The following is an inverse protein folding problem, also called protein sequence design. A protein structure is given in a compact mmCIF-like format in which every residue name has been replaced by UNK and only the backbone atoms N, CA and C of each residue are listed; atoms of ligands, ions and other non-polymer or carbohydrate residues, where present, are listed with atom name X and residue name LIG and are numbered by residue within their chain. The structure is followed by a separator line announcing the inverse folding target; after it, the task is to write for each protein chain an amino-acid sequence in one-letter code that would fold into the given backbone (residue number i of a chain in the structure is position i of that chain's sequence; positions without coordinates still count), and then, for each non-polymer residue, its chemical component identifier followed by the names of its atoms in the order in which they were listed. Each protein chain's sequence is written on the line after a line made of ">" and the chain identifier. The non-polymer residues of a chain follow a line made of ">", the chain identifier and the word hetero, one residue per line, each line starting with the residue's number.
data_IF_425011399400
#
_entry.id   IF_425011399400
#
_cell.length_a   1.000
_cell.length_b   1.000
_cell.length_c   1.000
_cell.angle_alpha   90.00
_cell.angle_beta   90.00
_cell.angle_gamma   90.00
#
_symmetry.space_group_name_H-M   'P 1'
#
loop_
_entity.id
_entity.type
_entity.pdbx_description
1 polymer ?
#
# COMPACT_ATOMS: atom_id res chain seq x y z
N UNK A 1 10.65 -22.87 -9.03
CA UNK A 1 10.10 -21.94 -8.97
C UNK A 1 10.45 -21.89 -7.16
N UNK A 2 10.40 -22.83 -6.22
CA UNK A 2 11.20 -23.14 -5.05
C UNK A 2 11.88 -22.59 -4.74
N UNK A 3 13.10 -22.29 -5.72
CA UNK A 3 14.67 -21.93 -5.53
C UNK A 3 14.74 -20.74 -5.18
N UNK A 4 13.82 -19.70 -6.41
CA UNK A 4 13.65 -18.23 -6.52
C UNK A 4 12.69 -18.05 -4.94
N UNK A 5 12.05 -18.46 -5.03
CA UNK A 5 10.92 -17.41 -3.74
C UNK A 5 11.97 -17.44 -2.40
N UNK A 6 12.65 -18.91 -2.32
CA UNK A 6 13.49 -18.74 -1.16
C UNK A 6 14.61 -17.50 -1.12
N UNK A 7 15.58 -17.53 -2.35
CA UNK A 7 16.57 -16.75 -2.70
C UNK A 7 15.94 -15.37 -2.67
N UNK A 8 14.84 -14.94 -2.91
CA UNK A 8 14.41 -13.50 -2.14
C UNK A 8 13.68 -13.48 -0.92
N UNK A 9 13.56 -14.74 -0.10
CA UNK A 9 13.12 -14.60 1.21
C UNK A 9 14.68 -14.62 1.97
N UNK A 10 15.64 -14.83 0.88
CA UNK A 10 16.93 -15.23 1.72
C UNK A 10 17.66 -13.88 2.01
N UNK A 11 17.21 -12.73 0.98
CA UNK A 11 17.58 -11.30 0.28
C UNK A 11 16.91 -10.40 1.21
N UNK A 12 15.54 -10.51 1.69
CA UNK A 12 14.85 -10.06 2.68
C UNK A 12 15.55 -9.17 3.86
N UNK A 13 16.54 -9.81 4.14
CA UNK A 13 16.95 -9.68 5.62
C UNK A 13 18.09 -8.75 5.30
N UNK A 14 18.93 -9.34 4.58
CA UNK A 14 20.76 -8.59 4.44
C UNK A 14 19.94 -7.37 3.47
N UNK A 15 18.88 -7.18 2.81
CA UNK A 15 18.70 -5.82 2.11
C UNK A 15 18.12 -4.81 3.10
N UNK A 16 17.35 -5.30 3.74
CA UNK A 16 17.00 -4.29 5.08
C UNK A 16 18.13 -3.56 6.02
N UNK A 17 18.75 -4.78 6.13
CA UNK A 17 20.52 -4.53 7.04
C UNK A 17 20.79 -3.43 6.28
N UNK A 18 21.16 -3.40 5.16
CA UNK A 18 21.89 -2.54 3.90
C UNK A 18 21.17 -1.24 4.09
N UNK A 19 20.49 -1.55 3.76
CA UNK A 19 19.44 -0.04 3.21
C UNK A 19 19.21 0.93 5.15
N UNK A 20 18.80 0.03 5.56
CA UNK A 20 18.66 0.26 7.62
C UNK A 20 20.05 1.02 7.49
N UNK A 21 21.41 0.42 7.75
CA UNK A 21 22.96 0.85 7.45
C UNK A 21 22.83 2.05 6.93
N UNK A 22 22.24 2.57 5.73
CA UNK A 22 22.43 3.50 4.35
C UNK A 22 21.72 4.56 5.06
N UNK A 23 20.38 3.93 6.05
CA UNK A 23 19.29 4.81 6.06
C UNK A 23 20.09 5.99 7.39
N UNK A 24 20.49 5.21 8.53
CA UNK A 24 21.64 5.50 9.84
C UNK A 24 22.24 6.26 9.24
N UNK A 25 23.57 6.15 8.66
CA UNK A 25 24.57 6.89 8.22
C UNK A 25 25.04 7.36 7.32
N UNK A 26 23.79 7.84 6.56
CA UNK A 26 23.75 8.55 4.86
C UNK A 26 23.12 10.41 5.90
N UNK A 27 23.16 11.37 4.73
CA UNK A 27 23.26 12.71 4.96
C UNK A 27 21.37 12.49 4.88
N UNK A 28 21.19 14.15 5.01
CA UNK A 28 19.89 13.68 4.58
C UNK A 28 19.52 13.94 3.25
N UNK A 29 20.18 14.52 2.45
CA UNK A 29 20.59 14.82 0.54
C UNK A 29 20.33 13.38 0.38
N UNK A 30 21.02 12.25 0.90
CA UNK A 30 21.47 11.22 0.69
C UNK A 30 20.09 10.23 0.72
N UNK A 31 19.59 10.44 2.11
CA UNK A 31 17.98 9.79 2.20
C UNK A 31 17.10 10.78 1.08
N UNK A 32 17.04 11.96 0.91
CA UNK A 32 16.37 12.21 0.30
C UNK A 32 15.95 11.70 -1.42
N UNK A 33 17.54 11.48 -1.56
CA UNK A 33 17.82 11.09 -3.03
C UNK A 33 16.77 10.27 -3.18
N UNK A 34 17.22 9.15 -2.17
CA UNK A 34 16.54 7.69 -2.36
C UNK A 34 15.18 7.53 -1.95
N UNK A 35 14.24 8.89 -1.55
CA UNK A 35 12.78 8.91 -1.29
C UNK A 35 12.18 9.58 -3.09
N UNK A 36 13.15 10.03 -3.52
CA UNK A 36 13.25 10.68 -4.95
C UNK A 36 12.94 9.28 -5.60
N UNK A 37 13.98 8.43 -5.80
CA UNK A 37 14.16 7.21 -6.52
C UNK A 37 13.09 6.81 -6.49
N UNK A 38 12.87 6.15 -5.34
CA UNK A 38 11.48 5.54 -4.50
C UNK A 38 10.25 6.44 -5.72
N UNK A 39 9.08 7.49 -5.49
CA UNK A 39 8.92 7.54 -5.76
C UNK A 39 8.68 8.01 -7.64
N UNK A 40 9.93 8.58 -8.01
CA UNK A 40 10.25 8.33 -9.27
C UNK A 40 9.93 6.96 -9.94
N UNK A 41 10.22 5.32 -9.12
CA UNK A 41 10.04 4.00 -9.48
C UNK A 41 8.16 3.67 -8.96
N UNK A 42 7.65 4.71 -8.67
CA UNK A 42 5.76 4.33 -8.21
C UNK A 42 5.69 5.30 -9.41
N UNK A 43 6.19 6.26 -10.32
CA UNK A 43 5.43 7.03 -12.01
C UNK A 43 5.34 5.86 -12.76
N UNK A 44 3.56 5.99 -12.78
CA UNK A 44 2.88 5.78 -13.87
C UNK A 44 3.39 5.26 -15.24
N UNK A 45 4.23 6.14 -15.58
CA UNK A 45 5.30 6.12 -17.06
C UNK A 45 5.78 4.38 -16.76
N UNK A 46 6.28 4.12 -15.82
CA UNK A 46 7.60 3.00 -15.84
C UNK A 46 6.46 1.41 -15.81
N UNK A 47 4.83 1.82 -16.04
CA UNK A 47 3.85 0.58 -16.06
C UNK A 47 3.91 0.90 -17.86
N UNK A 48 3.54 1.59 -18.64
CA UNK A 48 3.41 2.13 -19.56
C UNK A 48 4.69 1.58 -20.60
N UNK A 49 5.71 1.93 -20.01
CA UNK A 49 7.00 1.24 -20.52
C UNK A 49 6.95 0.11 -20.80
N UNK A 50 5.79 -1.05 -19.96
CA UNK A 50 6.21 -2.36 -19.80
C UNK A 50 7.27 -2.60 -18.49
N UNK A 51 7.34 -2.01 -17.89
CA UNK A 51 8.39 -2.42 -16.89
C UNK A 51 7.98 -2.32 -15.08
N UNK A 52 6.91 -3.41 -15.36
CA UNK A 52 6.51 -4.05 -13.50
C UNK A 52 7.49 -3.77 -12.55
N UNK A 53 8.43 -4.17 -12.97
CA UNK A 53 9.79 -4.38 -12.12
C UNK A 53 10.45 -3.28 -11.60
N UNK A 54 10.66 -2.45 -11.96
CA UNK A 54 10.98 -1.46 -11.35
C UNK A 54 10.16 -0.43 -10.42
N UNK A 55 7.80 -1.00 -10.64
CA UNK A 55 7.53 -0.70 -9.81
C UNK A 55 7.77 -1.64 -8.45
N UNK A 56 7.59 -3.08 -8.50
CA UNK A 56 8.11 -4.06 -8.13
C UNK A 56 9.33 -3.52 -6.99
N UNK A 57 10.56 -3.01 -7.22
CA UNK A 57 11.76 -2.55 -6.65
C UNK A 57 11.19 -0.98 -5.67
N UNK A 58 10.36 -0.57 -6.62
CA UNK A 58 9.89 0.20 -5.52
C UNK A 58 9.25 0.22 -4.37
N UNK A 59 8.05 -0.49 -4.75
CA UNK A 59 7.36 -1.34 -3.62
C UNK A 59 8.39 -1.89 -2.75
N UNK A 60 9.24 -2.62 -3.32
CA UNK A 60 9.99 -3.53 -1.90
C UNK A 60 10.86 -2.49 -1.14
N UNK A 61 11.58 -0.87 -2.19
CA UNK A 61 12.34 -0.65 -1.14
C UNK A 61 11.44 0.55 0.07
N UNK A 62 9.79 0.60 -0.36
CA UNK A 62 9.22 1.61 0.41
C UNK A 62 8.57 0.36 1.77
N UNK A 63 8.82 -1.25 1.14
CA UNK A 63 8.47 -1.62 2.51
C UNK A 63 9.40 -1.92 3.92
N UNK A 64 10.90 -1.94 2.95
CA UNK A 64 11.99 -1.66 3.24
C UNK A 64 12.38 -0.66 4.60
N UNK A 65 11.82 0.51 3.79
CA UNK A 65 11.95 1.95 4.43
C UNK A 65 11.41 2.03 5.55
N UNK A 66 10.00 1.48 5.65
CA UNK A 66 9.00 1.35 6.91
C UNK A 66 9.61 0.58 8.01
N UNK A 67 10.46 -0.21 7.85
CA UNK A 67 10.79 -1.17 8.77
C UNK A 67 12.27 -0.41 9.07
N UNK A 68 12.62 0.14 8.75
CA UNK A 68 14.05 1.14 9.13
C UNK A 68 13.53 1.84 10.02
N UNK A 69 14.54 2.39 11.46
CA UNK A 69 14.90 2.83 12.22
C UNK A 69 14.58 4.37 12.13
N UNK A 70 13.69 5.07 11.37
CA UNK A 70 13.58 6.67 10.99
C UNK A 70 13.74 7.58 12.32
N UNK A 71 14.33 8.59 12.19
CA UNK A 71 14.06 9.29 13.06
C UNK A 71 14.71 10.78 12.82
N UNK A 72 14.28 11.67 13.62
CA UNK A 72 14.88 13.13 13.50
C UNK A 72 14.28 13.74 12.02
N UNK A 73 15.26 14.49 11.24
CA UNK A 73 14.57 14.80 9.94
C UNK A 73 14.48 13.87 9.00
N UNK A 74 15.33 12.59 8.77
CA UNK A 74 15.04 11.73 7.62
C UNK A 74 13.61 11.64 7.94
N UNK A 75 13.04 11.14 9.49
CA UNK A 75 11.37 10.65 9.65
C UNK A 75 10.46 11.87 9.17
N UNK A 76 10.48 12.91 9.30
CA UNK A 76 9.88 14.17 8.74
C UNK A 76 9.63 14.41 7.20
N UNK A 77 11.13 14.14 6.62
CA UNK A 77 11.32 13.79 5.12
C UNK A 77 9.95 12.43 4.33
N UNK A 78 10.72 11.49 5.15
CA UNK A 78 9.34 10.19 4.68
C UNK A 78 8.24 10.66 4.78
N UNK A 79 7.32 11.43 6.12
CA UNK A 79 5.71 11.06 6.62
C UNK A 79 5.54 12.35 5.91
N UNK A 80 6.43 13.63 4.91
CA UNK A 80 6.04 14.53 4.40
C UNK A 80 5.60 14.29 2.86
N UNK A 81 6.44 13.12 2.46
CA UNK A 81 6.37 12.74 0.88
C UNK A 81 5.07 11.98 1.12
N UNK A 82 4.63 11.03 2.20
CA UNK A 82 3.79 9.74 2.30
C UNK A 82 2.63 10.13 1.16
N UNK A 83 1.88 11.51 1.64
CA UNK A 83 0.51 11.66 0.60
C UNK A 83 0.95 11.17 -0.58
N UNK A 84 1.70 11.84 -1.14
CA UNK A 84 2.77 11.62 -2.73
C UNK A 84 2.80 9.88 -3.13
N UNK A 85 3.29 9.23 -1.82
CA UNK A 85 3.75 7.86 -2.02
C UNK A 85 2.33 6.79 -2.01
N UNK A 86 1.50 7.25 -1.47
CA UNK A 86 -0.07 7.02 -1.39
C UNK A 86 -0.87 7.03 -2.80
N UNK A 87 -0.39 8.83 -3.40
CA UNK A 87 -1.33 8.46 -4.39
C UNK A 87 -0.72 7.80 -5.58
N UNK A 88 0.75 7.63 -5.72
CA UNK A 88 1.38 7.23 -6.91
C UNK A 88 1.09 5.34 -6.53
N UNK A 89 0.64 4.57 -5.42
CA UNK A 89 0.72 3.66 -5.20
C UNK A 89 -1.18 3.24 -5.56
N UNK A 90 -1.91 4.03 -5.34
CA UNK A 90 -3.49 4.49 -5.77
C UNK A 90 -3.68 4.38 -7.56
N UNK A 91 -2.28 5.11 -8.03
CA UNK A 91 -2.55 4.86 -9.40
C UNK A 91 -1.85 3.83 -10.40
N UNK A 92 -0.89 3.04 -9.43
CA UNK A 92 -0.18 1.93 -9.91
C UNK A 92 -1.14 0.97 -10.05
N UNK A 93 -2.34 0.81 -8.81
CA UNK A 93 -3.21 -0.29 -9.22
C UNK A 93 -4.19 0.08 -10.06
N UNK A 94 -4.60 1.88 -10.11
CA UNK A 94 -5.53 2.01 -11.17
C UNK A 94 -4.99 1.44 -12.69
N UNK A 95 -3.53 1.85 -12.91
CA UNK A 95 -3.31 1.54 -14.44
C UNK A 95 -2.97 0.10 -14.96
N UNK A 96 -2.62 -0.97 -13.57
CA UNK A 96 -2.42 -2.51 -13.48
C UNK A 96 -3.72 -3.02 -13.69
N UNK A 97 -4.88 -2.75 -13.11
CA UNK A 97 -6.17 -2.81 -13.35
C UNK A 97 -6.53 -2.75 -15.00
N UNK A 98 -6.22 -2.16 -15.69
CA UNK A 98 -6.77 -2.61 -17.75
C UNK A 98 -5.56 -3.62 -18.06
N UNK A 99 -5.03 -3.79 -17.23
CA UNK A 99 -3.71 -4.95 -17.98
C UNK A 99 -3.55 -6.31 -16.98
N UNK A 100 -4.60 -7.36 -17.20
CA UNK A 100 -4.98 -8.72 -16.54
C UNK A 100 -3.57 -9.36 -16.36
N UNK A 101 -2.33 -9.31 -17.11
CA UNK A 101 -0.89 -9.73 -16.73
C UNK A 101 -0.46 -9.01 -15.54
N UNK A 102 -0.40 -8.00 -15.71
CA UNK A 102 0.20 -7.18 -14.76
C UNK A 102 -0.16 -6.93 -13.58
N UNK A 103 -1.75 -6.64 -13.09
CA UNK A 103 -2.57 -6.94 -11.94
C UNK A 103 -2.03 -7.66 -11.04
N UNK A 104 -2.62 -9.55 -10.85
CA UNK A 104 -1.65 -10.47 -10.30
C UNK A 104 -0.32 -9.92 -9.67
N UNK A 105 0.74 -9.45 -10.17
CA UNK A 105 2.34 -9.08 -10.03
C UNK A 105 1.89 -7.68 -8.84
N UNK A 106 1.63 -7.11 -9.21
CA UNK A 106 1.37 -5.61 -8.50
C UNK A 106 0.37 -5.46 -7.71
N UNK A 107 -0.88 -6.30 -7.50
CA UNK A 107 -2.04 -5.99 -6.46
C UNK A 107 -1.41 -6.29 -5.20
N UNK A 108 -0.97 -7.43 -5.04
CA UNK A 108 -0.90 -7.80 -3.68
C UNK A 108 0.23 -7.37 -2.78
N UNK A 109 1.59 -7.36 -3.33
CA UNK A 109 2.76 -6.04 -3.04
C UNK A 109 2.18 -4.73 -2.55
N UNK A 110 1.54 -4.23 -3.71
CA UNK A 110 1.05 -2.33 -3.25
C UNK A 110 -0.20 -2.73 -2.38
N UNK A 111 -0.35 -3.80 -1.69
CA UNK A 111 -1.84 -3.93 -1.09
C UNK A 111 -1.09 -4.08 0.56
N UNK A 112 -0.21 -4.54 0.55
CA UNK A 112 1.20 -5.02 1.74
C UNK A 112 1.20 -4.27 1.65
N UNK A 113 2.13 -2.86 0.94
CA UNK A 113 2.99 -1.65 1.04
C UNK A 113 1.85 -0.53 1.85
N UNK A 114 0.59 -0.58 1.47
CA UNK A 114 -0.18 0.20 1.78
C UNK A 114 -0.58 0.20 3.60
N UNK A 115 -0.74 -1.30 3.70
CA UNK A 115 -1.07 -1.36 4.84
C UNK A 115 0.10 -1.69 5.83
N UNK A 116 1.05 -1.52 5.78
CA UNK A 116 2.40 -1.34 6.22
C UNK A 116 2.40 -0.07 6.96
N UNK A 117 2.29 0.75 5.55
CA UNK A 117 2.39 2.39 6.00
C UNK A 117 1.16 2.86 6.50
N UNK A 118 -0.13 2.15 6.49
CA UNK A 118 -0.94 2.93 7.52
C UNK A 118 -0.64 1.93 9.00
N UNK A 119 0.30 1.33 9.26
CA UNK A 119 0.24 0.62 10.19
C UNK A 119 1.81 1.83 11.04
N UNK A 120 2.94 1.87 10.29
CA UNK A 120 4.01 2.19 10.56
C UNK A 120 3.47 4.26 10.76
N UNK A 121 2.40 4.48 10.02
CA UNK A 121 2.03 5.91 10.14
C UNK A 121 0.74 6.22 11.48
N UNK A 122 0.86 4.83 12.52
CA UNK A 122 -0.43 5.15 13.25
C UNK A 122 0.32 6.26 14.08
N UNK A 123 -0.93 7.28 14.36
CA UNK A 123 -0.70 8.72 14.60
C UNK A 123 -0.70 9.47 13.79
N UNK A 124 0.47 9.59 13.01
CA UNK A 124 1.50 10.23 12.27
C UNK A 124 -0.02 11.27 11.16
N UNK A 125 -0.66 10.04 10.52
CA UNK A 125 -1.42 9.82 9.49
C UNK A 125 -2.91 9.95 10.13
N UNK A 126 -2.64 11.22 10.98
CA UNK A 126 -4.30 11.23 11.36
C UNK A 126 -5.54 12.03 10.63
N UNK A 127 -4.81 12.64 9.54
CA UNK A 127 -6.07 12.91 8.55
C UNK A 127 -7.16 12.34 7.66
N UNK A 128 -7.94 11.86 7.89
CA UNK A 128 -8.80 11.17 7.17
C UNK A 128 -8.18 11.14 5.65
N UNK A 129 -8.34 12.29 5.32
CA UNK A 129 -7.88 12.13 3.24
C UNK A 129 -6.90 10.97 3.53
N UNK A 130 -5.87 10.98 4.20
CA UNK A 130 -4.82 10.18 3.80
C UNK A 130 -5.09 8.67 4.22
N UNK A 131 -6.30 8.34 4.64
CA UNK A 131 -6.57 6.88 4.55
C UNK A 131 -7.46 6.41 3.80
N UNK A 132 -8.32 7.72 3.09
CA UNK A 132 -9.23 7.82 1.81
C UNK A 132 -8.36 6.99 0.58
N UNK A 133 -7.23 8.18 0.72
CA UNK A 133 -6.54 7.70 -0.86
C UNK A 133 -6.03 6.43 -0.44
N UNK A 134 -5.85 5.42 0.15
CA UNK A 134 -5.27 3.97 0.75
C UNK A 134 -6.69 3.10 0.78
N UNK A 135 -8.23 3.72 0.82
CA UNK A 135 -9.42 3.12 0.91
C UNK A 135 -9.69 3.28 -0.71
N UNK A 136 -9.13 4.23 -1.64
CA UNK A 136 -9.44 4.33 -3.00
C UNK A 136 -8.39 2.95 -3.75
N UNK A 137 -7.68 2.81 -3.16
CA UNK A 137 -6.50 1.69 -3.81
C UNK A 137 -7.20 0.44 -3.55
N UNK A 138 -7.84 -0.11 -2.39
CA UNK A 138 -8.92 -1.19 -2.60
C UNK A 138 -10.69 -0.89 -3.43
N UNK A 139 -10.60 -0.10 -3.45
CA UNK A 139 -12.35 0.41 -4.73
C UNK A 139 -11.52 0.51 -6.00
N UNK A 140 -10.01 0.54 -6.39
CA UNK A 140 -10.02 -0.25 -7.78
C UNK A 140 -9.43 -1.23 -8.40
N UNK A 141 -9.41 -1.81 -7.72
CA UNK A 141 -8.97 -3.60 -7.87
C UNK A 141 -10.09 -4.17 -8.56
N UNK A 142 -10.01 -4.64 -9.27
CA UNK A 142 -10.75 -5.60 -9.91
C UNK A 142 -10.74 -6.78 -9.56
N UNK A 143 -11.92 -7.39 -9.07
CA UNK A 143 -11.90 -8.53 -8.09
C UNK A 143 -12.48 -9.60 -9.17
N UNK A 144 -11.31 -10.19 -9.88
CA UNK A 144 -11.58 -11.11 -11.15
C UNK A 144 -11.67 -12.57 -10.28
N UNK A 145 -12.13 -13.60 -10.69
CA UNK A 145 -11.98 -15.06 -10.13
C UNK A 145 -10.57 -15.93 -10.25
N UNK A 146 -9.55 -15.24 -10.99
CA UNK A 146 -8.64 -15.31 -11.28
C UNK A 146 -7.38 -15.14 -9.94
N UNK A 147 -7.90 -13.94 -9.90
CA UNK A 147 -6.53 -13.46 -8.57
C UNK A 147 -7.18 -13.20 -7.46
N UNK A 148 -8.69 -13.58 -7.03
CA UNK A 148 -9.57 -13.08 -6.10
C UNK A 148 -8.64 -13.59 -4.90
N UNK A 149 -8.24 -14.51 -4.64
CA UNK A 149 -8.23 -15.43 -3.31
C UNK A 149 -6.81 -14.67 -2.87
N UNK A 150 -5.75 -14.26 -3.35
CA UNK A 150 -4.89 -13.39 -2.85
C UNK A 150 -4.54 -11.82 -3.09
N UNK A 151 -5.05 -11.17 -3.58
CA UNK A 151 -5.70 -9.46 -3.86
C UNK A 151 -6.87 -9.50 -2.57
N UNK A 152 -7.69 -11.01 -2.42
CA UNK A 152 -8.62 -10.55 -1.11
C UNK A 152 -7.93 -10.20 0.04
N UNK A 153 -6.80 -11.31 0.48
CA UNK A 153 -5.98 -11.04 1.23
C UNK A 153 -5.72 -9.93 1.71
N UNK A 154 -4.85 -9.56 0.50
CA UNK A 154 -4.29 -8.03 0.73
C UNK A 154 -5.24 -6.94 1.36
N UNK A 155 -6.61 -6.75 0.61
CA UNK A 155 -7.44 -6.30 0.99
C UNK A 155 -7.65 -6.23 2.37
N UNK A 156 -7.79 -7.29 2.49
CA UNK A 156 -8.26 -7.67 4.04
C UNK A 156 -7.01 -6.54 5.44
N UNK A 157 -5.87 -6.73 4.79
CA UNK A 157 -4.75 -6.66 5.81
C UNK A 157 -4.99 -4.99 5.39
N UNK A 158 -5.59 -4.88 4.50
CA UNK A 158 -5.07 -2.87 4.10
C UNK A 158 -6.77 -2.29 4.99
N UNK A 159 -7.62 -3.15 5.16
CA UNK A 159 -8.61 -2.75 5.92
C UNK A 159 -8.63 -2.81 7.28
N UNK A 160 -8.31 -4.32 7.69
CA UNK A 160 -7.65 -4.42 9.13
C UNK A 160 -6.43 -3.41 9.48
N UNK A 161 -5.76 -2.83 8.87
CA UNK A 161 -5.07 -1.59 9.43
C UNK A 161 -5.65 -0.42 9.48
N UNK A 162 -6.51 0.05 8.77
CA UNK A 162 -6.97 0.70 8.75
C UNK A 162 -8.08 1.35 10.14
N UNK A 163 -8.96 -0.65 10.41
CA UNK A 163 -9.55 -0.34 11.67
C UNK A 163 -9.04 -0.02 12.60
N UNK A 164 -7.78 -0.62 13.03
CA UNK A 164 -6.74 -0.73 14.57
C UNK A 164 -6.06 0.84 14.46
N UNK A 165 -5.27 0.80 13.43
CA UNK A 165 -4.60 2.35 13.52
C UNK A 165 -4.74 3.76 13.52
N UNK A 166 -6.25 3.41 12.79
CA UNK A 166 -6.99 4.86 12.20
C UNK A 166 -8.56 4.77 12.98
N UNK A 167 -8.69 4.98 14.04
CA UNK A 167 -9.95 4.73 14.71
C UNK A 167 -10.45 5.95 14.54
N UNK A 168 -10.04 7.08 14.82
CA UNK A 168 -10.87 8.90 14.14
C UNK A 168 -11.87 8.61 12.70
N UNK A 169 -11.07 7.66 11.53
CA UNK A 169 -11.46 7.61 10.69
C UNK A 169 -12.47 6.17 10.63
N UNK A 170 -12.48 5.28 11.35
CA UNK A 170 -13.67 4.41 11.58
C UNK A 170 -15.08 5.17 11.90
N UNK A 171 -14.95 6.16 12.75
CA UNK A 171 -16.21 6.58 13.02
C UNK A 171 -16.95 7.20 11.56
N UNK A 172 -15.82 8.36 10.71
CA UNK A 172 -16.22 8.47 9.88
C UNK A 172 -16.74 7.86 8.49
N UNK A 173 -15.58 6.82 8.46
CA UNK A 173 -15.92 5.78 7.58
C UNK A 173 -17.74 4.42 7.92
N UNK A 174 -18.24 4.65 8.99
CA UNK A 174 -19.30 4.03 9.35
C UNK A 174 -20.45 5.00 9.04
N UNK A 175 -20.04 6.18 8.84
CA UNK A 175 -21.08 7.46 8.19
C UNK A 175 -21.26 7.16 6.57
N UNK A 176 -19.87 7.16 5.84
CA UNK A 176 -20.08 6.97 4.39
C UNK A 176 -20.26 6.01 4.18
N UNK A 177 -19.96 5.18 4.81
CA UNK A 177 -20.00 3.17 4.06
C UNK A 177 -21.51 2.55 4.07
N UNK A 178 -22.51 3.00 5.41
CA UNK A 178 -23.91 2.88 5.25
C UNK A 178 -24.55 4.01 4.28
N UNK A 179 -24.32 4.77 4.09
CA UNK A 179 -24.85 5.98 2.43
C UNK A 179 -24.52 5.04 1.25
N UNK A 180 -23.06 4.91 1.36
CA UNK A 180 -22.54 4.10 0.33
C UNK A 180 -23.28 2.72 0.18
N UNK A 181 -23.63 1.81 0.85
CA UNK A 181 -24.03 0.65 0.98
C UNK A 181 -25.30 0.56 0.62
N UNK A 182 -26.00 1.23 0.73
CA UNK A 182 -27.82 1.99 -0.02
C UNK A 182 -27.57 2.21 -1.50
N UNK A 183 -26.69 2.15 -2.10
CA UNK A 183 -26.50 2.13 -3.38
C UNK A 183 -26.32 0.80 -4.26
N UNK A 184 -27.04 0.89 -5.56
CA UNK A 184 -27.42 -0.33 -5.93
C UNK A 184 -27.02 -1.50 -7.05
N UNK A 185 -25.46 -0.28 -7.64
CA UNK A 185 -24.52 -0.88 -8.50
C UNK A 185 -23.57 -1.64 -7.96
N UNK A 186 -23.57 -2.89 -8.58
CA UNK A 186 -22.59 -4.02 -8.63
C UNK A 186 -22.46 -4.58 -7.09
N UNK A 187 -23.81 -5.91 -6.70
CA UNK A 187 -24.01 -6.16 -5.38
C UNK A 187 -22.95 -7.45 -5.07
N UNK A 188 -22.64 -8.18 -6.17
CA UNK A 188 -21.79 -9.78 -6.35
C UNK A 188 -20.52 -9.72 -5.58
N UNK A 189 -19.73 -8.78 -5.87
CA UNK A 189 -18.36 -8.77 -5.75
C UNK A 189 -17.91 -8.02 -4.52
N UNK A 190 -18.96 -6.91 -4.34
CA UNK A 190 -18.51 -6.25 -3.50
C UNK A 190 -19.40 -6.80 -1.58
N UNK A 191 -19.99 -7.72 -1.90
CA UNK A 191 -20.53 -8.34 -0.85
C UNK A 191 -19.70 -8.83 0.67
N UNK A 192 -18.69 -9.34 0.43
CA UNK A 192 -17.75 -9.72 1.28
C UNK A 192 -16.79 -8.79 1.89
N UNK A 193 -16.48 -7.76 1.00
CA UNK A 193 -15.90 -6.13 1.70
C UNK A 193 -16.95 -5.93 2.62
N UNK A 194 -18.16 -5.56 2.12
CA UNK A 194 -19.41 -4.85 2.71
C UNK A 194 -19.55 -5.74 4.00
N UNK A 195 -19.92 -7.23 3.81
CA UNK A 195 -19.99 -8.02 5.29
C UNK A 195 -18.89 -7.55 6.03
N UNK A 196 -17.38 -7.88 6.07
CA UNK A 196 -16.54 -7.64 6.64
C UNK A 196 -16.47 -6.11 7.79
N UNK A 197 -17.02 -5.26 6.82
CA UNK A 197 -16.83 -3.33 6.95
C UNK A 197 -18.21 -3.49 8.14
N UNK A 198 -19.39 -4.09 7.30
CA UNK A 198 -20.63 -4.04 8.32
C UNK A 198 -20.19 -5.12 9.94
N UNK A 199 -19.53 -6.22 9.68
CA UNK A 199 -19.38 -7.44 10.94
C UNK A 199 -18.40 -6.42 12.07
N UNK A 200 -17.64 -5.66 11.39
CA UNK A 200 -16.27 -4.83 12.18
C UNK A 200 -17.15 -3.49 12.77
N UNK A 201 -17.88 -3.08 12.30
CA UNK A 201 -18.49 -1.58 12.51
C UNK A 201 -19.79 -2.04 13.88
N UNK A 202 -19.84 -3.46 13.70
CA UNK A 202 -20.65 -3.69 14.84
C UNK A 202 -20.15 -4.20 15.97
N UNK A 203 -19.49 -4.36 16.07
CA UNK A 203 -18.01 -4.53 17.62
C UNK A 203 -17.56 -3.51 17.97
#
# INVERSE_FOLDING_TARGET
>A
PEVKDQLIQDLDVPLTELIAQLVENGTIDDFSTMLRLLIEGLNVCNLWKQNPEIVLSAVTLLKVLLNCPLSGEKEKVFWFSTPQIMTALAMQIKEASQDPVVLPVLAVPILEAAALLLRCGEGILSNPHHVALVFNIILTVPLDQRVYNSVFLGIHEVLFAILQCHPKVRSKLKKKTWNAASCPRDKTIYLPIRLFLLLFISC
#
